data_IF_355917564412
#
_entry.id   IF_355917564412
#
_cell.length_a   1.000
_cell.length_b   1.000
_cell.length_c   1.000
_cell.angle_alpha   90.00
_cell.angle_beta   90.00
_cell.angle_gamma   90.00
#
_symmetry.space_group_name_H-M   'P 1'
#
loop_
_entity.id
_entity.type
_entity.pdbx_description
1 polymer ?
#
# COMPACT_ATOMS: atom_id res chain seq x y z
N UNK A 1 12.96 26.76 -14.50
CA UNK A 1 14.03 25.41 -14.60
C UNK A 1 12.67 24.05 -14.82
N UNK A 2 12.05 24.02 -15.76
CA UNK A 2 10.94 22.65 -15.86
C UNK A 2 11.72 21.36 -15.66
N UNK A 3 11.55 21.18 -14.35
CA UNK A 3 11.26 19.61 -14.18
C UNK A 3 10.16 18.72 -15.02
N UNK A 4 11.13 18.19 -15.87
CA UNK A 4 10.37 17.30 -16.75
C UNK A 4 10.35 15.80 -15.52
N UNK A 5 8.81 16.01 -15.29
CA UNK A 5 8.13 14.97 -14.56
C UNK A 5 8.43 13.90 -15.55
N UNK A 6 8.82 12.85 -15.35
CA UNK A 6 9.48 11.56 -16.64
C UNK A 6 8.01 10.42 -15.82
N UNK A 7 7.12 10.47 -16.58
CA UNK A 7 5.96 9.28 -16.55
C UNK A 7 6.53 8.01 -15.76
N UNK A 8 7.52 8.18 -15.47
CA UNK A 8 8.45 6.67 -15.15
C UNK A 8 8.54 6.61 -13.36
N UNK A 9 7.71 8.03 -12.72
CA UNK A 9 7.74 8.13 -11.08
C UNK A 9 6.83 7.57 -10.68
N UNK A 10 7.15 6.52 -10.08
CA UNK A 10 5.88 5.49 -9.32
C UNK A 10 4.97 6.30 -8.76
N UNK A 11 5.49 7.28 -7.95
CA UNK A 11 4.23 7.95 -7.56
C UNK A 11 3.24 9.06 -8.13
N UNK A 12 3.83 9.54 -9.17
CA UNK A 12 3.11 10.05 -10.30
C UNK A 12 2.22 8.87 -11.06
N UNK A 13 2.82 7.79 -11.47
CA UNK A 13 1.92 6.92 -12.12
C UNK A 13 0.75 5.92 -10.95
N UNK A 14 1.03 6.26 -9.59
CA UNK A 14 0.30 6.30 -9.28
C UNK A 14 -0.80 7.25 -8.36
N UNK A 15 -0.49 8.25 -8.65
CA UNK A 15 -1.73 9.60 -8.62
C UNK A 15 -2.72 9.65 -10.33
N UNK A 16 -2.07 8.74 -11.41
CA UNK A 16 -2.29 9.00 -12.39
C UNK A 16 -4.08 7.50 -12.44
N UNK A 17 -3.70 6.66 -11.34
CA UNK A 17 -4.56 5.45 -11.17
C UNK A 17 -5.63 5.59 -10.17
N UNK A 18 -4.89 6.34 -8.96
CA UNK A 18 -6.06 6.06 -7.70
C UNK A 18 -6.02 7.64 -7.41
N UNK A 19 -7.46 7.51 -6.85
CA UNK A 19 -7.63 9.01 -6.33
C UNK A 19 -7.09 8.58 -4.70
N UNK A 20 -6.79 9.28 -3.78
CA UNK A 20 -6.40 9.45 -2.33
C UNK A 20 -7.63 10.04 -1.68
N UNK A 21 -7.99 9.02 -0.78
CA UNK A 21 -8.92 9.80 -0.17
C UNK A 21 -8.75 10.25 1.20
N UNK A 22 -8.29 9.13 2.31
CA UNK A 22 -8.27 9.39 3.73
C UNK A 22 -6.82 8.73 4.41
N UNK A 23 -6.42 9.13 5.53
CA UNK A 23 -5.66 8.06 5.92
C UNK A 23 -6.16 7.28 7.23
N UNK A 24 -6.42 6.02 7.21
CA UNK A 24 -6.86 5.34 7.86
C UNK A 24 -6.40 4.34 8.42
N UNK A 25 -4.65 4.32 8.61
CA UNK A 25 -3.88 3.76 9.71
C UNK A 25 -2.95 4.42 9.84
N UNK A 26 -1.70 4.45 10.60
CA UNK A 26 -0.30 4.69 11.13
C UNK A 26 0.47 3.72 12.20
N UNK A 27 1.11 3.35 11.39
CA UNK A 27 2.27 2.65 12.42
C UNK A 27 3.56 3.22 12.49
N UNK A 28 4.45 3.14 13.33
CA UNK A 28 5.99 3.55 13.22
C UNK A 28 6.80 3.72 11.69
N UNK A 29 6.44 3.26 11.36
CA UNK A 29 7.18 3.11 9.95
C UNK A 29 6.78 3.44 8.52
N UNK A 30 5.23 3.33 8.36
CA UNK A 30 4.42 3.07 7.82
C UNK A 30 2.99 3.82 8.22
N UNK A 31 2.35 4.17 6.76
CA UNK A 31 0.80 4.53 7.05
C UNK A 31 0.12 3.61 6.01
N UNK A 32 -1.12 4.12 6.30
CA UNK A 32 -2.72 3.45 5.58
C UNK A 32 -2.90 4.40 4.95
N UNK A 33 -3.37 4.73 3.95
CA UNK A 33 -4.31 5.55 3.23
C UNK A 33 -5.55 5.02 2.49
N UNK A 34 -6.34 4.91 2.17
CA UNK A 34 -8.16 4.58 1.31
C UNK A 34 -7.33 5.28 0.20
N UNK A 35 -7.49 4.83 -0.76
CA UNK A 35 -7.98 4.98 -2.41
C UNK A 35 -9.08 4.65 -2.82
N UNK A 36 -9.05 5.26 -3.74
CA UNK A 36 -10.03 4.28 -4.99
C UNK A 36 -9.39 4.78 -6.09
N UNK A 37 -9.75 3.27 -7.07
CA UNK A 37 -8.90 2.98 -8.52
C UNK A 37 -10.21 4.32 -9.13
N UNK A 38 -9.27 4.86 -10.25
CA UNK A 38 -10.35 5.98 -10.97
C UNK A 38 -11.51 5.45 -11.83
N UNK A 39 -10.97 4.41 -12.70
CA UNK A 39 -11.58 3.99 -13.51
C UNK A 39 -12.65 3.10 -13.08
N UNK A 40 -12.49 2.32 -12.45
CA UNK A 40 -13.50 1.17 -11.48
C UNK A 40 -13.92 1.67 -10.52
N UNK A 41 -13.66 2.47 -9.75
CA UNK A 41 -14.11 3.25 -8.22
C UNK A 41 -13.95 2.22 -7.54
N UNK A 42 -13.23 0.96 -7.53
CA UNK A 42 -12.91 0.02 -6.87
C UNK A 42 -12.26 1.04 -5.46
N UNK A 43 -12.36 0.84 -4.19
CA UNK A 43 -12.09 0.75 -3.08
C UNK A 43 -10.42 0.41 -2.42
N UNK A 44 -9.53 0.37 -2.50
CA UNK A 44 -8.34 0.03 -1.84
C UNK A 44 -7.56 0.60 -0.59
N UNK A 45 -7.00 0.31 0.16
CA UNK A 45 -6.15 0.80 1.10
C UNK A 45 -4.55 0.23 0.49
N UNK A 46 -3.95 1.53 0.29
CA UNK A 46 -2.36 1.96 -0.05
C UNK A 46 -1.51 1.53 0.93
N UNK A 47 -0.76 0.94 1.86
CA UNK A 47 0.20 0.51 2.73
C UNK A 47 1.75 1.18 2.32
N UNK A 48 2.27 2.52 2.86
CA UNK A 48 3.37 2.89 2.56
C UNK A 48 4.46 3.00 3.26
N UNK A 49 5.62 2.20 3.37
CA UNK A 49 6.24 2.24 3.97
C UNK A 49 7.80 2.89 4.13
N UNK A 50 8.33 3.68 4.44
CA UNK A 50 9.86 4.40 4.23
C UNK A 50 10.89 3.20 4.62
N UNK A 51 11.68 3.50 3.20
CA UNK A 51 12.82 2.21 3.18
C UNK A 51 14.37 3.23 3.67
N UNK A 52 14.40 3.12 4.62
CA UNK A 52 15.99 3.65 5.48
C UNK A 52 17.18 2.86 4.97
N UNK A 53 17.92 3.39 4.08
CA UNK A 53 19.16 2.73 3.86
C UNK A 53 19.14 1.15 3.20
N UNK A 54 20.12 0.35 2.69
CA UNK A 54 20.25 -1.24 2.90
C UNK A 54 19.16 -2.27 3.61
N UNK A 55 18.92 -1.68 4.74
CA UNK A 55 18.48 -2.59 6.02
C UNK A 55 16.55 -2.46 5.58
N UNK A 56 16.06 -1.23 5.21
CA UNK A 56 14.73 -1.16 5.05
C UNK A 56 14.49 -1.57 3.40
N UNK A 57 15.50 -1.93 2.99
CA UNK A 57 15.40 -2.36 1.71
C UNK A 57 14.85 -4.10 2.05
N UNK A 58 15.99 -4.77 3.00
CA UNK A 58 16.18 -6.18 2.71
C UNK A 58 14.48 -6.25 3.71
N UNK A 59 13.93 -6.03 4.85
CA UNK A 59 12.93 -6.11 5.23
C UNK A 59 11.24 -6.19 4.44
N UNK A 60 11.61 -5.47 3.54
CA UNK A 60 10.60 -4.97 2.60
C UNK A 60 10.67 -5.79 1.32
N UNK A 61 11.55 -6.38 0.79
CA UNK A 61 11.50 -7.12 -0.15
C UNK A 61 11.13 -8.86 0.49
N UNK A 62 11.24 -9.03 1.80
CA UNK A 62 11.01 -10.30 2.64
C UNK A 62 9.17 -10.23 2.75
N UNK A 63 8.95 -9.18 3.06
CA UNK A 63 7.14 -8.85 3.35
C UNK A 63 6.78 -8.79 1.89
N UNK A 64 7.14 -8.50 0.79
CA UNK A 64 6.77 -8.31 -0.70
C UNK A 64 6.78 -9.88 -0.98
N UNK A 65 7.73 -10.67 -1.03
CA UNK A 65 7.96 -11.71 -1.20
C UNK A 65 6.76 -12.72 -0.54
N UNK A 66 6.33 -12.39 0.69
CA UNK A 66 5.25 -13.69 1.38
C UNK A 66 4.37 -12.96 0.23
N UNK A 67 3.47 -11.48 0.37
CA UNK A 67 2.00 -11.19 0.03
C UNK A 67 2.23 -11.59 -1.64
N UNK A 68 3.37 -11.29 -2.70
CA UNK A 68 3.22 -11.77 -3.85
C UNK A 68 2.67 -13.83 -4.04
N UNK A 69 3.44 -14.87 -3.20
CA UNK A 69 2.58 -15.95 -3.06
C UNK A 69 1.81 -16.31 -2.68
N UNK A 70 0.98 -15.33 -1.81
CA UNK A 70 -0.47 -15.06 -1.51
C UNK A 70 -1.52 -15.01 -2.03
N UNK A 71 -2.76 -15.73 -2.30
CA UNK A 71 -3.74 -15.79 -3.15
C UNK A 71 -4.72 -16.47 -3.03
N UNK A 72 -5.92 -16.53 -1.47
CA UNK A 72 -7.14 -16.99 -0.60
C UNK A 72 -8.12 -16.21 -0.35
N UNK A 73 -9.02 -16.45 -0.40
CA UNK A 73 -9.97 -15.30 -0.28
C UNK A 73 -10.00 -15.42 1.02
N UNK A 74 -9.68 -15.54 2.24
CA UNK A 74 -9.85 -15.01 3.36
C UNK A 74 -8.48 -14.30 3.75
N UNK A 75 -7.36 -13.61 2.40
CA UNK A 75 -6.13 -13.04 2.90
C UNK A 75 -5.81 -12.05 2.10
N UNK A 76 -5.75 -10.76 2.79
CA UNK A 76 -6.01 -9.60 2.10
C UNK A 76 -4.71 -9.76 0.37
N UNK A 77 -5.36 -9.47 -0.57
CA UNK A 77 -4.96 -9.63 -2.12
C UNK A 77 -4.31 -8.44 -2.35
N UNK A 78 -2.88 -8.88 -2.36
CA UNK A 78 -2.46 -7.31 -3.08
C UNK A 78 -2.69 -7.24 -4.38
N UNK A 79 -2.95 -6.10 -4.86
CA UNK A 79 -2.87 -5.85 -5.97
C UNK A 79 -2.19 -5.39 -7.01
N UNK A 80 -1.44 -4.52 -6.25
CA UNK A 80 -0.57 -3.31 -7.03
C UNK A 80 0.66 -2.78 -6.28
N UNK A 81 2.14 -3.19 -6.64
CA UNK A 81 3.23 -2.45 -6.05
C UNK A 81 3.96 -1.62 -6.70
N UNK A 82 4.54 -0.35 -6.10
CA UNK A 82 4.94 0.87 -6.74
C UNK A 82 6.05 1.14 -5.48
N UNK A 83 7.70 0.83 -6.12
CA UNK A 83 8.81 1.19 -5.53
C UNK A 83 9.60 2.14 -6.12
N UNK A 84 9.93 3.39 -5.32
CA UNK A 84 10.84 4.48 -5.74
C UNK A 84 11.74 4.27 -4.33
N UNK A 85 12.61 5.20 -4.52
CA UNK A 85 13.90 4.83 -3.79
C UNK A 85 14.08 4.58 -2.87
N UNK A 86 13.01 5.23 -1.55
CA UNK A 86 13.09 5.62 -0.19
C UNK A 86 11.30 4.94 0.36
N UNK A 87 10.46 4.63 -0.90
CA UNK A 87 9.51 4.00 -0.40
C UNK A 87 8.80 3.27 -1.41
N UNK A 88 8.37 2.25 -0.26
CA UNK A 88 7.04 1.11 -1.49
C UNK A 88 5.80 1.61 -0.89
N UNK A 89 4.89 1.47 -1.77
CA UNK A 89 3.89 1.60 -1.99
C UNK A 89 3.10 -0.04 -2.08
N UNK A 90 2.27 -0.75 -1.34
CA UNK A 90 1.36 -1.53 -1.51
C UNK A 90 -0.25 -1.38 -1.56
N UNK A 91 -0.45 -1.69 -3.17
CA UNK A 91 -2.32 -1.49 -3.32
C UNK A 91 -2.72 -2.74 -2.70
N UNK A 92 -3.57 -2.81 -1.90
CA UNK A 92 -3.90 -4.36 -0.69
C UNK A 92 -5.58 -3.85 -0.99
N UNK A 93 -6.59 -5.19 -1.13
CA UNK A 93 -7.69 -5.06 -1.14
C UNK A 93 -8.01 -4.38 0.51
N UNK A 94 -9.01 -3.72 0.27
CA UNK A 94 -9.50 -2.66 1.80
C UNK A 94 -10.72 -3.79 2.55
N UNK A 95 -10.10 -4.35 3.73
CA UNK A 95 -10.22 -4.70 4.49
C UNK A 95 -11.98 -3.92 5.39
N UNK A 96 -12.94 -4.07 4.88
CA UNK A 96 -14.01 -3.50 6.00
C UNK A 96 -14.44 -3.78 7.11
N UNK A 97 -13.96 -4.97 7.70
CA UNK A 97 -14.60 -6.10 8.91
C UNK A 97 -13.97 -5.34 10.01
N UNK A 98 -12.92 -4.12 10.69
CA UNK A 98 -12.62 -3.72 11.40
C UNK A 98 -11.66 -4.59 12.25
N UNK A 99 -10.93 -4.65 12.97
CA UNK A 99 -10.12 -5.01 13.69
C UNK A 99 -10.31 -6.16 14.44
N UNK A 100 -9.46 -7.62 14.15
CA UNK A 100 -10.16 -8.47 14.56
C UNK A 100 -9.84 -9.40 16.32
N UNK A 101 -8.74 -8.04 16.41
CA UNK A 101 -8.52 -8.22 18.11
C UNK A 101 -9.82 -7.45 18.81
N UNK A 102 -10.22 -6.66 18.30
CA UNK A 102 -11.47 -5.98 18.93
C UNK A 102 -13.03 -7.08 18.67
N UNK A 103 -12.99 -7.88 17.98
CA UNK A 103 -14.19 -8.77 18.14
C UNK A 103 -13.54 -9.78 19.30
N UNK A 104 -12.56 -10.59 19.48
CA UNK A 104 -12.22 -11.17 20.15
C UNK A 104 -12.39 -10.66 21.61
N UNK A 105 -11.94 -9.68 22.07
CA UNK A 105 -12.15 -8.97 23.66
C UNK A 105 -13.37 -8.52 23.70
N UNK A 106 -14.24 -8.49 22.63
CA UNK A 106 -15.33 -8.22 22.85
C UNK A 106 -16.59 -9.47 23.45
N UNK A 107 -15.89 -10.66 24.15
CA UNK A 107 -16.60 -11.93 24.62
C UNK A 107 -16.23 -12.10 25.50
#
# INVERSE_FOLDING_TARGET
>A
MKHNVSITDPCVHMGFRYDIKALIGRGSFSRVIRAEHRNTRQPFAIKFLEVKGREGHGACQVELGVLRRVNHSNIILLAEVFETQHRVYLVLELATGGELLERVVAR
#
